data_IF_712274481420
#
_entry.id   IF_712274481420
#
_cell.length_a   1.000
_cell.length_b   1.000
_cell.length_c   1.000
_cell.angle_alpha   90.00
_cell.angle_beta   90.00
_cell.angle_gamma   90.00
#
_symmetry.space_group_name_H-M   'P 1'
#
loop_
_entity.id
_entity.type
_entity.pdbx_description
1 polymer ?
#
# COMPACT_ATOMS: atom_id res chain seq x y z
N UNK A 1 3.89 64.36 36.29
CA UNK A 1 3.35 62.85 36.27
C UNK A 1 2.18 62.97 35.75
N UNK A 2 1.39 63.54 36.37
CA UNK A 2 -0.07 63.47 36.39
C UNK A 2 -0.93 64.08 35.07
N UNK A 3 -0.19 65.12 34.88
CA UNK A 3 -0.50 65.40 33.69
C UNK A 3 -0.03 65.28 32.13
N UNK A 4 0.66 64.79 32.23
CA UNK A 4 1.13 63.34 31.31
C UNK A 4 0.23 62.71 30.79
N UNK A 5 -0.05 61.84 31.77
CA UNK A 5 -1.10 60.93 31.64
C UNK A 5 -2.57 60.86 31.20
N UNK A 6 -2.63 61.97 31.46
CA UNK A 6 -4.25 62.71 30.84
C UNK A 6 -4.30 62.90 29.82
N UNK A 7 -2.96 63.52 28.80
CA UNK A 7 -2.72 63.54 27.52
C UNK A 7 -2.54 62.48 26.52
N UNK A 8 -1.85 62.06 27.48
CA UNK A 8 -1.70 60.26 26.52
C UNK A 8 -2.70 59.54 26.32
N UNK A 9 -3.88 59.46 27.38
CA UNK A 9 -5.38 58.70 27.82
C UNK A 9 -5.88 59.29 26.58
N UNK A 10 -5.63 60.71 26.60
CA UNK A 10 -6.90 61.27 25.13
C UNK A 10 -6.38 61.38 24.06
N UNK A 11 -5.01 61.14 23.58
CA UNK A 11 -4.32 60.82 22.67
C UNK A 11 -5.04 59.30 21.88
N UNK A 12 -5.27 58.56 22.89
CA UNK A 12 -5.06 57.20 22.84
C UNK A 12 -6.58 57.24 22.51
N UNK A 13 -7.53 57.97 22.18
CA UNK A 13 -8.97 58.38 22.37
C UNK A 13 -9.61 58.52 20.70
N UNK A 14 -8.57 59.51 20.51
CA UNK A 14 -8.35 59.35 18.63
C UNK A 14 -7.59 58.91 17.82
N UNK A 15 -7.76 57.43 18.13
CA UNK A 15 -7.52 56.63 16.96
C UNK A 15 -8.95 56.49 16.36
N UNK A 16 -8.49 56.90 14.74
CA UNK A 16 -9.51 56.70 14.02
C UNK A 16 -10.19 55.74 13.72
N UNK A 17 -11.05 55.07 14.27
CA UNK A 17 -11.78 53.86 13.98
C UNK A 17 -11.78 53.95 12.38
N UNK A 18 -10.83 52.96 11.32
CA UNK A 18 -11.03 53.02 10.39
C UNK A 18 -12.56 52.30 9.65
N UNK A 19 -12.92 53.21 9.01
CA UNK A 19 -13.89 52.34 7.97
C UNK A 19 -13.56 51.21 8.02
N UNK A 20 -14.31 50.29 8.51
CA UNK A 20 -14.43 48.79 7.85
C UNK A 20 -15.67 48.69 6.83
N UNK A 21 -15.25 48.97 5.52
CA UNK A 21 -16.34 48.36 4.63
C UNK A 21 -16.30 47.35 4.48
N UNK A 22 -17.60 46.64 5.11
CA UNK A 22 -18.45 45.40 5.16
C UNK A 22 -18.23 44.88 3.82
N UNK A 23 -17.31 43.79 3.70
CA UNK A 23 -17.53 42.83 2.60
C UNK A 23 -18.86 42.27 2.29
N UNK A 24 -19.77 42.56 1.73
CA UNK A 24 -20.85 42.08 0.93
C UNK A 24 -20.21 40.78 0.72
N UNK A 25 -20.95 39.75 1.50
CA UNK A 25 -20.66 37.88 0.55
C UNK A 25 -20.92 37.92 -0.33
N UNK A 26 -20.06 38.04 -1.59
CA UNK A 26 -20.07 37.34 -2.78
C UNK A 26 -20.84 36.47 -3.15
N UNK A 27 -22.22 36.31 -3.25
CA UNK A 27 -23.08 34.61 -4.12
C UNK A 27 -22.44 34.29 -4.51
N UNK A 28 -21.17 34.52 -5.76
CA UNK A 28 -20.35 33.60 -6.41
C UNK A 28 -19.02 33.51 -5.17
N UNK A 29 -18.14 32.20 -5.41
CA UNK A 29 -17.50 31.63 -5.08
C UNK A 29 -16.41 31.40 -6.42
N UNK A 30 -15.35 31.10 -6.34
CA UNK A 30 -14.51 30.18 -7.37
C UNK A 30 -13.90 29.17 -6.89
N UNK A 31 -13.38 28.58 -7.42
CA UNK A 31 -13.13 26.88 -7.26
C UNK A 31 -12.04 26.86 -8.41
N UNK A 32 -10.70 26.00 -7.65
CA UNK A 32 -10.02 25.49 -8.42
C UNK A 32 -9.63 23.84 -8.59
N UNK A 33 -9.82 23.47 -9.84
CA UNK A 33 -9.71 22.00 -10.16
C UNK A 33 -8.41 21.37 -10.43
N UNK A 34 -8.25 21.01 -10.16
CA UNK A 34 -6.63 20.05 -10.86
C UNK A 34 -6.76 19.31 -12.26
N UNK A 35 -6.41 19.73 -13.26
CA UNK A 35 -5.82 19.46 -14.35
C UNK A 35 -5.11 17.91 -14.53
N UNK A 36 -3.95 18.36 -14.29
CA UNK A 36 -2.74 17.85 -14.40
C UNK A 36 -1.48 18.33 -13.26
N UNK A 37 -1.03 17.22 -12.33
CA UNK A 37 0.35 17.34 -11.53
C UNK A 37 0.05 16.84 -10.19
N UNK A 38 -0.12 18.19 -9.55
CA UNK A 38 0.65 17.69 -8.19
C UNK A 38 -0.44 18.48 -7.24
N UNK A 39 -1.07 18.05 -6.29
CA UNK A 39 -2.10 18.86 -5.34
C UNK A 39 -2.15 18.15 -3.93
N UNK A 40 -1.71 18.88 -2.75
CA UNK A 40 -2.12 18.41 -1.50
C UNK A 40 -2.38 19.37 -0.54
N UNK A 41 -3.90 19.41 -0.10
CA UNK A 41 -3.76 20.53 0.71
C UNK A 41 -4.12 22.01 -0.04
N UNK A 42 -3.02 23.04 0.38
CA UNK A 42 -3.40 24.08 -0.04
C UNK A 42 -1.76 23.90 -1.44
N UNK A 43 -0.45 22.91 -1.70
CA UNK A 43 -0.41 23.07 -2.08
C UNK A 43 -0.82 22.23 -3.98
N UNK A 44 -0.19 23.45 -4.57
CA UNK A 44 -0.37 22.84 -5.86
C UNK A 44 0.88 23.19 -7.35
N UNK A 45 0.68 22.49 -8.29
CA UNK A 45 1.73 22.02 -9.13
C UNK A 45 1.27 21.98 -10.64
N UNK A 46 1.47 22.20 -11.66
CA UNK A 46 0.85 21.98 -12.89
C UNK A 46 -0.44 22.06 -13.35
N UNK A 47 -1.09 21.99 -14.14
CA UNK A 47 -1.94 22.39 -15.04
C UNK A 47 -3.16 22.39 -13.75
N UNK A 48 -4.29 23.60 -13.91
CA UNK A 48 -5.21 24.12 -13.04
C UNK A 48 -6.10 24.44 -13.94
N UNK A 49 -7.35 24.08 -13.86
CA UNK A 49 -8.71 25.04 -13.87
C UNK A 49 -9.32 25.76 -13.01
N UNK A 50 -9.48 27.62 -12.89
CA UNK A 50 -10.56 27.85 -12.06
C UNK A 50 -12.00 28.15 -13.03
N UNK A 51 -12.97 27.71 -12.05
CA UNK A 51 -14.24 28.31 -12.30
C UNK A 51 -15.00 28.74 -11.15
N UNK A 52 -16.25 29.44 -11.74
CA UNK A 52 -16.68 29.89 -10.51
C UNK A 52 -17.95 29.17 -10.32
N UNK A 53 -18.39 28.90 -8.95
CA UNK A 53 -19.48 28.87 -7.76
C UNK A 53 -20.70 29.60 -8.00
N UNK A 54 -21.62 29.29 -8.51
CA UNK A 54 -23.32 30.19 -8.24
C UNK A 54 -24.23 30.19 -9.28
N UNK A 55 -24.80 30.71 -9.60
CA UNK A 55 -25.66 31.23 -10.74
C UNK A 55 -25.46 31.60 -11.73
N UNK A 56 -24.90 31.00 -12.96
CA UNK A 56 -23.91 31.94 -13.71
C UNK A 56 -24.52 32.32 -15.30
N UNK A 57 -25.93 31.57 -15.28
CA UNK A 57 -27.19 32.38 -16.12
C UNK A 57 -27.03 33.90 -15.69
N UNK A 58 -26.82 35.04 -14.47
CA UNK A 58 -26.55 35.50 -13.66
C UNK A 58 -25.37 36.90 -14.55
N UNK A 59 -24.19 35.78 -14.80
CA UNK A 59 -23.00 36.49 -15.07
C UNK A 59 -22.83 36.87 -16.46
N UNK A 60 -22.37 37.89 -16.52
CA UNK A 60 -22.09 38.92 -18.21
C UNK A 60 -20.53 38.42 -17.88
N UNK A 61 -19.62 38.63 -17.45
CA UNK A 61 -18.15 38.86 -17.57
C UNK A 61 -17.71 38.02 -15.84
N UNK A 62 -16.56 37.37 -15.99
CA UNK A 62 -15.60 37.05 -14.88
C UNK A 62 -13.81 37.25 -15.47
N UNK A 63 -13.69 38.20 -14.53
CA UNK A 63 -12.20 38.16 -14.09
C UNK A 63 -11.62 37.96 -13.02
N UNK A 64 -10.49 36.80 -13.51
CA UNK A 64 -9.93 35.74 -12.50
C UNK A 64 -8.65 36.87 -12.29
N UNK A 65 -8.39 37.23 -10.84
CA UNK A 65 -7.00 37.43 -9.99
C UNK A 65 -6.17 36.66 -9.58
N UNK A 66 -4.99 37.08 -9.73
CA UNK A 66 -4.22 36.24 -8.37
C UNK A 66 -3.36 37.81 -8.13
N UNK A 67 -3.07 37.62 -6.54
CA UNK A 67 -2.37 38.48 -5.78
C UNK A 67 -2.99 40.31 -6.30
N UNK A 68 -4.46 39.99 -6.66
CA UNK A 68 -5.12 41.44 -7.43
C UNK A 68 -4.48 41.49 -8.67
N UNK A 69 -3.96 41.23 -9.44
CA UNK A 69 -3.46 41.14 -10.84
C UNK A 69 -4.46 40.19 -11.47
N UNK A 70 -5.00 40.87 -12.63
CA UNK A 70 -5.75 40.23 -13.77
C UNK A 70 -4.44 38.66 -14.75
N UNK A 71 -5.35 37.69 -14.28
CA UNK A 71 -4.92 36.64 -14.90
C UNK A 71 -5.61 36.57 -16.36
N UNK A 72 -7.24 36.01 -15.93
CA UNK A 72 -8.23 36.43 -17.37
C UNK A 72 -9.43 36.76 -17.54
N UNK A 73 -9.72 37.20 -18.60
CA UNK A 73 -11.30 37.74 -18.85
C UNK A 73 -11.88 36.65 -19.73
N UNK A 74 -13.52 36.36 -19.13
CA UNK A 74 -14.45 35.47 -19.67
C UNK A 74 -15.55 35.88 -19.77
N UNK A 75 -15.68 36.45 -21.48
CA UNK A 75 -16.97 37.41 -21.17
C UNK A 75 -18.49 36.17 -21.45
N UNK A 76 -18.38 35.08 -22.08
CA UNK A 76 -19.43 33.92 -21.89
C UNK A 76 -18.50 32.73 -21.35
N UNK A 77 -20.07 32.18 -20.89
CA UNK A 77 -20.14 30.45 -20.57
C UNK A 77 -19.34 29.70 -21.43
N UNK A 78 -19.09 28.71 -20.78
CA UNK A 78 -17.99 28.39 -19.62
C UNK A 78 -17.32 29.00 -19.41
N UNK A 79 -17.06 29.82 -18.07
CA UNK A 79 -16.72 30.79 -17.56
C UNK A 79 -15.25 30.27 -16.87
N UNK A 80 -14.66 29.33 -17.37
CA UNK A 80 -13.69 28.61 -17.09
C UNK A 80 -12.42 28.96 -17.69
N UNK A 81 -11.25 29.18 -16.59
CA UNK A 81 -9.75 29.04 -17.17
C UNK A 81 -9.17 28.40 -16.99
N UNK A 82 -8.06 27.58 -17.91
CA UNK A 82 -6.98 27.14 -17.50
C UNK A 82 -5.75 27.56 -17.78
N UNK A 83 -4.84 27.28 -16.59
CA UNK A 83 -3.39 27.93 -16.20
C UNK A 83 -2.59 27.07 -15.86
N UNK A 84 -1.22 27.13 -16.36
CA UNK A 84 0.05 26.58 -15.37
C UNK A 84 0.15 27.26 -14.84
N UNK A 85 0.57 26.63 -13.24
CA UNK A 85 1.10 27.16 -12.10
C UNK A 85 2.72 27.79 -12.04
N UNK A 86 3.04 26.73 -13.20
CA UNK A 86 4.40 26.86 -13.48
C UNK A 86 4.90 28.24 -14.02
N UNK A 87 3.71 29.30 -14.80
CA UNK A 87 3.92 30.46 -15.37
C UNK A 87 4.07 31.34 -14.14
N UNK A 88 3.75 31.08 -13.04
CA UNK A 88 3.69 32.27 -11.99
C UNK A 88 4.74 31.83 -10.70
N UNK A 89 5.49 32.96 -9.70
CA UNK A 89 6.11 32.64 -9.14
C UNK A 89 5.81 31.86 -8.01
N UNK A 90 6.77 30.68 -7.81
CA UNK A 90 6.41 29.91 -6.88
C UNK A 90 6.45 30.71 -5.39
N UNK A 91 5.60 29.96 -4.47
CA UNK A 91 5.39 30.91 -3.76
C UNK A 91 3.69 30.31 -2.68
N UNK A 92 3.67 32.02 -1.80
CA UNK A 92 2.00 31.37 -1.54
C UNK A 92 0.66 33.16 -2.39
N UNK A 93 0.16 32.65 -3.09
CA UNK A 93 -1.19 33.13 -4.02
C UNK A 93 -2.29 33.14 -3.49
N UNK A 94 -3.06 34.62 -3.73
CA UNK A 94 -4.15 35.04 -3.33
C UNK A 94 -5.12 35.15 -4.30
N UNK A 95 -5.94 33.93 -4.95
CA UNK A 95 -6.74 33.94 -6.03
C UNK A 95 -8.30 34.71 -5.31
N UNK A 96 -9.03 35.18 -6.51
CA UNK A 96 -10.69 35.48 -6.17
C UNK A 96 -10.70 35.91 -7.82
N UNK A 97 -11.98 36.38 -7.98
CA UNK A 97 -13.04 36.73 -9.23
C UNK A 97 -13.32 37.76 -8.82
N UNK A 98 -13.34 38.93 -9.92
CA UNK A 98 -14.49 39.81 -10.30
C UNK A 98 -15.18 39.52 -11.08
N UNK A 99 -16.61 39.44 -10.43
CA UNK A 99 -17.94 38.97 -11.57
C UNK A 99 -18.56 40.06 -11.99
N UNK A 100 -19.10 40.37 -12.95
CA UNK A 100 -19.91 41.37 -13.34
C UNK A 100 -21.36 40.61 -13.58
N UNK A 101 -22.35 41.58 -13.60
CA UNK A 101 -23.68 40.67 -13.65
C UNK A 101 -24.36 41.29 -14.88
N UNK A 102 -25.38 40.38 -15.86
CA UNK A 102 -26.08 40.78 -16.62
C UNK A 102 -26.65 42.10 -16.51
N UNK A 103 -27.10 42.52 -14.63
CA UNK A 103 -27.83 43.60 -14.02
C UNK A 103 -26.83 44.65 -14.21
N UNK A 104 -25.80 44.52 -14.61
CA UNK A 104 -24.75 45.56 -14.24
C UNK A 104 -23.67 46.04 -12.56
N UNK A 105 -24.00 44.99 -11.98
CA UNK A 105 -23.53 44.42 -10.14
C UNK A 105 -22.31 43.98 -10.56
N UNK A 106 -21.70 44.91 -9.79
CA UNK A 106 -20.00 43.66 -9.41
C UNK A 106 -19.97 43.08 -8.54
N UNK A 107 -19.59 42.39 -8.32
CA UNK A 107 -19.01 41.02 -7.18
C UNK A 107 -17.34 40.76 -6.78
N UNK A 108 -16.87 40.54 -5.96
CA UNK A 108 -15.48 40.32 -5.41
C UNK A 108 -15.98 39.03 -5.00
N UNK A 109 -15.30 37.62 -5.05
CA UNK A 109 -14.94 36.96 -4.49
C UNK A 109 -14.33 36.35 -3.51
N UNK A 110 -14.37 35.89 -2.57
CA UNK A 110 -13.72 35.54 -1.16
C UNK A 110 -12.48 34.96 -2.41
N UNK A 111 -11.20 35.63 -1.28
CA UNK A 111 -10.05 35.21 -1.45
C UNK A 111 -9.81 33.69 -1.30
N UNK A 112 -9.03 32.95 -2.03
CA UNK A 112 -8.38 31.72 -1.73
C UNK A 112 -6.54 31.65 -1.80
N UNK A 113 -6.10 31.01 -0.91
CA UNK A 113 -4.80 30.89 -0.31
C UNK A 113 -4.77 29.83 -1.60
N UNK A 114 -3.48 29.65 -2.06
CA UNK A 114 -2.66 28.38 -2.79
C UNK A 114 -1.48 28.59 -2.94
N UNK A 115 -0.65 27.67 -2.34
CA UNK A 115 1.13 27.73 -2.94
C UNK A 115 1.53 26.84 -3.76
N UNK A 116 1.87 27.90 -4.64
CA UNK A 116 2.27 27.12 -6.13
C UNK A 116 3.98 26.34 -5.61
N UNK A 117 4.21 25.27 -5.86
CA UNK A 117 5.43 24.47 -5.64
C UNK A 117 6.22 24.46 -6.87
N UNK A 118 7.82 24.70 -7.21
CA UNK A 118 8.54 24.46 -7.82
C UNK A 118 8.50 22.60 -8.14
N UNK A 119 8.60 22.61 -9.41
CA UNK A 119 8.43 20.51 -9.68
C UNK A 119 9.93 20.23 -9.07
N UNK A 120 10.60 20.54 -8.57
CA UNK A 120 12.07 20.48 -7.73
C UNK A 120 10.79 20.48 -5.87
N UNK A 121 10.44 20.71 -5.71
CA UNK A 121 9.69 20.77 -4.56
C UNK A 121 9.30 19.45 -4.27
N UNK A 122 8.05 19.62 -5.16
CA UNK A 122 7.36 18.06 -6.00
C UNK A 122 8.15 16.88 -5.85
N UNK A 123 9.10 16.66 -6.73
CA UNK A 123 9.81 15.43 -6.08
C UNK A 123 10.44 15.29 -4.82
N UNK A 124 11.04 16.50 -4.61
CA UNK A 124 11.73 15.97 -2.94
C UNK A 124 10.51 15.33 -2.06
N UNK A 125 9.58 16.34 -2.07
CA UNK A 125 8.18 15.63 -1.48
C UNK A 125 7.98 14.00 -1.50
N UNK A 126 7.71 13.60 -3.16
CA UNK A 126 7.60 12.54 -3.64
C UNK A 126 8.69 11.29 -3.02
N UNK A 127 9.49 11.64 -3.34
CA UNK A 127 11.32 10.79 -2.65
C UNK A 127 10.82 10.45 -0.92
N UNK A 128 10.47 11.54 -0.31
CA UNK A 128 10.29 11.66 0.97
C UNK A 128 9.21 10.10 1.34
N UNK A 129 8.18 10.24 0.57
CA UNK A 129 6.96 9.28 0.78
C UNK A 129 7.52 8.09 -0.14
N UNK A 130 8.02 7.70 -0.93
CA UNK A 130 8.34 6.33 -1.94
C UNK A 130 9.02 5.84 -1.24
N UNK A 131 10.23 6.23 -0.47
CA UNK A 131 11.65 5.76 -0.12
C UNK A 131 11.04 4.96 1.14
N UNK A 132 10.64 5.00 1.88
CA UNK A 132 9.99 4.49 3.19
C UNK A 132 8.84 3.14 2.37
N UNK A 133 8.24 3.65 2.35
CA UNK A 133 7.27 2.41 1.26
C UNK A 133 8.30 1.24 0.74
N UNK A 134 8.89 1.75 -0.67
CA UNK A 134 10.14 0.83 -0.65
C UNK A 134 10.68 -0.10 -0.24
N UNK A 135 11.46 0.67 0.76
CA UNK A 135 12.04 -0.08 2.00
C UNK A 135 11.17 -1.28 2.51
N UNK A 136 10.01 -0.63 3.02
CA UNK A 136 9.28 -1.75 3.41
C UNK A 136 8.57 -2.64 2.55
N UNK A 137 8.33 -2.85 1.33
CA UNK A 137 7.92 -3.44 0.50
C UNK A 137 9.34 -4.16 0.29
N UNK A 138 9.95 -4.23 0.08
CA UNK A 138 11.96 -4.50 -0.25
C UNK A 138 12.23 -5.78 0.98
N UNK A 139 12.45 -5.10 2.15
CA UNK A 139 12.12 -5.98 3.53
C UNK A 139 10.50 -6.98 3.93
N UNK A 140 9.79 -6.84 3.30
CA UNK A 140 8.93 -7.56 3.10
C UNK A 140 8.93 -8.81 2.41
N UNK A 141 9.50 -8.73 1.33
CA UNK A 141 9.95 -9.56 0.82
C UNK A 141 11.19 -10.47 1.09
N UNK A 142 12.23 -9.95 1.31
CA UNK A 142 13.25 -10.19 1.70
C UNK A 142 13.78 -10.95 2.63
N UNK A 143 12.45 -10.63 3.49
CA UNK A 143 12.91 -11.19 5.47
C UNK A 143 12.37 -13.09 4.88
N UNK A 144 11.18 -13.24 4.52
CA UNK A 144 10.73 -14.98 4.18
C UNK A 144 11.95 -15.53 3.76
N UNK A 145 12.91 -14.95 2.40
CA UNK A 145 13.66 -15.70 1.86
C UNK A 145 15.03 -15.85 2.37
N UNK A 146 15.25 -14.92 3.17
CA UNK A 146 16.10 -15.30 4.18
C UNK A 146 16.13 -16.16 5.35
N UNK A 147 14.71 -16.18 5.90
CA UNK A 147 14.40 -17.35 6.78
C UNK A 147 14.58 -18.40 6.22
N UNK A 148 14.07 -18.88 5.11
CA UNK A 148 14.00 -20.12 4.40
C UNK A 148 15.57 -20.73 3.89
N UNK A 149 16.22 -19.43 3.62
CA UNK A 149 17.64 -19.99 3.48
C UNK A 149 18.54 -20.58 5.18
N UNK A 150 18.52 -19.54 5.89
CA UNK A 150 18.70 -20.00 7.35
C UNK A 150 17.71 -21.31 7.95
N UNK A 151 17.06 -21.54 7.01
CA UNK A 151 16.09 -22.16 8.36
C UNK A 151 16.82 -24.00 7.56
N UNK A 152 17.11 -24.84 8.76
CA UNK A 152 17.45 -26.40 8.61
C UNK A 152 16.17 -27.18 8.55
N UNK A 153 16.50 -27.57 6.79
CA UNK A 153 15.65 -28.49 6.88
C UNK A 153 15.80 -29.88 7.87
N UNK A 154 14.01 -29.72 8.84
CA UNK A 154 13.89 -31.12 9.31
C UNK A 154 13.95 -32.65 8.75
N UNK A 155 14.77 -33.42 9.59
CA UNK A 155 14.80 -34.53 8.68
C UNK A 155 13.49 -35.36 8.89
N UNK A 156 13.30 -35.76 7.78
CA UNK A 156 11.85 -36.43 8.21
C UNK A 156 11.59 -37.61 9.33
N UNK A 157 11.10 -37.77 10.17
CA UNK A 157 10.92 -38.31 11.43
C UNK A 157 11.54 -39.94 11.05
N UNK A 158 11.71 -40.57 11.53
CA UNK A 158 12.10 -42.43 11.32
C UNK A 158 10.94 -42.79 11.64
N UNK A 159 10.69 -44.31 11.03
CA UNK A 159 9.86 -45.31 11.56
C UNK A 159 9.47 -45.20 12.94
N UNK A 160 8.65 -45.16 13.61
CA UNK A 160 8.53 -45.71 14.84
C UNK A 160 8.42 -44.57 15.86
N UNK A 161 9.48 -43.60 15.35
CA UNK A 161 9.63 -42.27 16.49
C UNK A 161 8.16 -41.69 16.88
N UNK A 162 8.03 -41.38 18.10
CA UNK A 162 6.97 -40.47 18.54
C UNK A 162 6.54 -38.80 17.66
N UNK A 163 5.60 -39.28 16.75
CA UNK A 163 5.85 -38.20 15.87
C UNK A 163 5.36 -36.28 16.55
N UNK A 164 5.35 -35.41 16.50
CA UNK A 164 5.46 -34.29 16.91
C UNK A 164 4.32 -33.58 16.16
N UNK A 165 3.17 -33.62 16.31
CA UNK A 165 1.83 -33.32 15.47
C UNK A 165 1.81 -31.30 15.73
N UNK A 166 2.65 -30.97 16.38
CA UNK A 166 2.88 -29.31 16.43
C UNK A 166 1.26 -28.74 17.02
N UNK A 167 1.05 -27.20 16.67
CA UNK A 167 0.12 -26.67 17.54
C UNK A 167 -1.32 -26.96 16.61
N UNK A 168 -1.36 -26.80 15.34
CA UNK A 168 -2.70 -27.57 14.52
C UNK A 168 -2.96 -29.00 14.77
N UNK A 169 -2.27 -29.70 15.53
CA UNK A 169 -2.46 -31.12 15.73
C UNK A 169 -2.51 -32.01 14.41
N UNK A 170 -2.86 -33.16 14.76
CA UNK A 170 -2.32 -34.51 13.77
C UNK A 170 -3.87 -34.75 13.02
N UNK A 171 -3.54 -35.05 11.91
CA UNK A 171 -4.69 -35.93 11.06
C UNK A 171 -4.14 -37.19 10.37
N UNK A 172 -5.48 -37.78 10.13
CA UNK A 172 -5.11 -39.12 9.81
C UNK A 172 -5.51 -39.36 8.37
N UNK A 173 -4.80 -39.71 7.41
CA UNK A 173 -4.81 -39.60 5.87
C UNK A 173 -6.25 -40.73 5.68
N UNK A 174 -7.53 -40.48 4.91
CA UNK A 174 -8.43 -41.28 5.03
C UNK A 174 -7.98 -42.39 3.64
N UNK A 175 -6.28 -42.23 2.84
CA UNK A 175 -6.50 -43.24 2.00
C UNK A 175 -5.78 -44.54 2.15
N UNK A 176 -4.65 -43.76 3.41
CA UNK A 176 -3.35 -44.65 3.50
C UNK A 176 -3.27 -44.93 4.79
N UNK A 177 -4.10 -44.41 5.86
CA UNK A 177 -4.09 -44.29 7.05
C UNK A 177 -2.86 -43.93 8.10
N UNK A 178 -2.41 -43.49 7.14
CA UNK A 178 -0.80 -42.71 7.70
C UNK A 178 -0.86 -41.62 8.53
N UNK A 179 -0.41 -41.01 9.97
CA UNK A 179 -0.66 -40.42 10.98
C UNK A 179 0.17 -38.97 10.39
N UNK A 180 -0.25 -38.29 10.39
CA UNK A 180 0.75 -36.77 9.98
C UNK A 180 0.53 -35.66 11.00
N UNK A 181 1.20 -34.90 10.58
CA UNK A 181 0.95 -32.82 11.60
C UNK A 181 0.22 -31.96 10.72
N UNK A 182 -0.51 -31.38 10.96
CA UNK A 182 -1.39 -30.83 10.04
C UNK A 182 -0.38 -29.21 10.00
N UNK A 183 -0.53 -28.53 8.76
CA UNK A 183 0.01 -27.42 8.33
C UNK A 183 -0.92 -25.96 9.29
N UNK A 184 -0.28 -25.74 9.65
CA UNK A 184 -0.99 -24.32 10.48
C UNK A 184 -1.51 -23.49 9.49
N UNK A 185 -0.78 -23.31 8.18
CA UNK A 185 -1.55 -22.47 6.80
C UNK A 185 -2.09 -23.50 5.64
N UNK A 186 -2.62 -24.40 6.02
CA UNK A 186 -3.47 -24.92 5.09
C UNK A 186 -4.86 -24.16 4.89
N UNK A 187 -5.48 -24.08 3.86
CA UNK A 187 -6.53 -23.96 3.68
C UNK A 187 -7.66 -24.60 4.15
N UNK A 188 -8.94 -23.94 4.91
CA UNK A 188 -9.33 -24.74 6.07
C UNK A 188 -10.73 -24.22 5.33
N UNK A 189 -11.90 -24.97 5.40
CA UNK A 189 -13.40 -25.00 5.79
C UNK A 189 -13.77 -25.96 7.05
N UNK A 190 -14.39 -25.28 7.52
CA UNK A 190 -14.95 -25.34 8.88
C UNK A 190 -13.90 -26.06 9.72
N UNK A 191 -13.72 -27.22 10.54
CA UNK A 191 -12.76 -28.14 11.21
C UNK A 191 -12.01 -28.38 10.42
N UNK A 192 -12.00 -28.60 9.32
CA UNK A 192 -11.44 -29.58 8.09
C UNK A 192 -10.33 -28.96 7.61
N UNK A 193 -9.23 -29.20 7.23
CA UNK A 193 -8.02 -28.81 6.62
C UNK A 193 -7.90 -29.54 4.94
N UNK A 194 -6.96 -28.81 4.14
CA UNK A 194 -6.96 -29.13 2.98
C UNK A 194 -5.45 -29.21 2.90
N UNK A 195 -5.38 -30.90 2.94
CA UNK A 195 -3.52 -31.67 3.40
C UNK A 195 -2.77 -32.43 2.15
N UNK A 196 -2.09 -32.13 1.77
CA UNK A 196 -1.13 -33.49 1.40
C UNK A 196 -0.78 -33.94 1.97
N UNK A 197 -0.81 -35.41 1.76
CA UNK A 197 -0.43 -36.30 3.15
C UNK A 197 1.17 -36.56 2.79
N UNK A 198 2.00 -36.57 3.32
CA UNK A 198 3.49 -36.89 3.57
C UNK A 198 4.04 -38.43 2.60
N UNK A 199 3.55 -39.25 2.61
CA UNK A 199 3.26 -40.65 2.75
C UNK A 199 2.72 -40.71 1.65
N UNK A 200 1.37 -41.02 1.11
CA UNK A 200 0.82 -41.33 -0.21
C UNK A 200 0.82 -40.17 -1.20
N UNK A 201 0.87 -39.01 -0.94
CA UNK A 201 1.09 -37.63 -1.76
C UNK A 201 0.11 -37.62 -2.28
N UNK A 202 -1.34 -37.95 -1.63
CA UNK A 202 -2.72 -37.56 -2.14
C UNK A 202 -2.85 -36.18 -1.51
N UNK A 203 -3.86 -35.67 -2.11
CA UNK A 203 -4.54 -34.70 -1.15
C UNK A 203 -5.55 -35.09 -0.35
N UNK A 204 -6.57 -34.34 0.48
CA UNK A 204 -7.92 -34.98 1.19
C UNK A 204 -7.70 -34.03 2.30
N UNK A 205 -9.13 -33.66 2.27
CA UNK A 205 -9.86 -32.77 3.52
C UNK A 205 -9.75 -34.10 4.95
N UNK A 206 -8.74 -33.48 6.07
CA UNK A 206 -8.67 -33.98 7.43
C UNK A 206 -9.56 -33.29 8.32
N UNK A 207 -9.60 -33.94 8.98
CA UNK A 207 -10.22 -33.12 10.43
C UNK A 207 -9.04 -33.46 11.93
N UNK A 208 -9.16 -32.85 12.50
CA UNK A 208 -8.65 -32.90 13.76
C UNK A 208 -8.61 -34.54 14.13
N UNK A 209 -7.48 -35.32 14.33
CA UNK A 209 -7.77 -36.55 15.04
C UNK A 209 -7.22 -36.30 16.59
N UNK A 210 -7.91 -37.50 17.44
CA UNK A 210 -7.69 -37.07 18.79
C UNK A 210 -6.41 -37.74 18.98
N UNK A 211 -5.64 -37.38 20.44
CA UNK A 211 -4.83 -38.14 20.32
C UNK A 211 -4.43 -39.37 20.91
N UNK A 212 -5.85 -39.97 21.17
CA UNK A 212 -5.62 -41.50 21.26
C UNK A 212 -5.97 -42.48 19.62
N UNK A 213 -6.48 -41.68 19.04
CA UNK A 213 -6.85 -41.80 17.34
C UNK A 213 -4.96 -42.18 16.76
N UNK A 214 -4.47 -41.17 17.28
CA UNK A 214 -3.02 -41.02 16.58
C UNK A 214 -1.98 -41.64 16.75
N UNK A 215 -2.04 -41.89 18.02
CA UNK A 215 -1.75 -43.04 18.57
C UNK A 215 -1.87 -44.45 18.74
N UNK A 216 -2.98 -44.92 18.01
CA UNK A 216 -3.79 -46.26 17.46
C UNK A 216 -3.24 -46.20 15.83
N UNK A 217 -2.97 -45.14 15.08
CA UNK A 217 -2.91 -45.21 14.18
C UNK A 217 -1.42 -45.60 13.75
N UNK A 218 -0.35 -44.73 14.79
CA UNK A 218 1.03 -45.07 14.79
C UNK A 218 1.50 -46.53 14.74
N UNK A 219 0.70 -47.17 16.09
CA UNK A 219 0.83 -48.67 16.11
C UNK A 219 0.64 -49.78 14.74
N UNK A 220 -0.76 -49.05 14.36
CA UNK A 220 -1.31 -49.83 12.99
C UNK A 220 -0.19 -49.59 11.83
N UNK A 221 0.65 -48.10 11.74
CA UNK A 221 1.83 -48.51 10.89
C UNK A 221 2.85 -49.28 11.24
N UNK A 222 2.99 -48.91 12.38
CA UNK A 222 4.14 -49.92 12.73
C UNK A 222 4.58 -51.48 12.28
N UNK A 223 2.79 -51.72 12.58
CA UNK A 223 2.68 -53.43 12.82
C UNK A 223 2.50 -53.76 11.32
N UNK A 224 2.02 -52.83 10.16
CA UNK A 224 2.19 -53.47 8.81
C UNK A 224 3.74 -53.18 7.96
N UNK A 225 3.83 -52.26 8.71
CA UNK A 225 5.65 -52.24 7.97
C UNK A 225 6.55 -53.78 8.60
N UNK A 226 6.28 -54.26 9.83
CA UNK A 226 7.12 -55.04 10.36
C UNK A 226 6.71 -56.60 10.26
N UNK A 227 5.03 -57.07 10.12
CA UNK A 227 4.53 -57.76 9.08
C UNK A 227 4.68 -58.27 7.60
N UNK A 228 5.13 -57.43 6.80
CA UNK A 228 5.63 -57.51 5.61
C UNK A 228 7.01 -57.77 5.21
N UNK A 229 7.74 -58.40 6.29
CA UNK A 229 9.25 -59.03 5.99
C UNK A 229 9.04 -60.17 5.64
N UNK A 230 8.84 -60.28 3.74
CA UNK A 230 9.44 -61.17 3.15
C UNK A 230 10.46 -60.59 2.61
N UNK A 231 11.16 -61.07 2.72
CA UNK A 231 12.94 -60.18 2.36
C UNK A 231 12.50 -60.26 1.05
N UNK A 232 12.88 -58.92 -0.11
CA UNK A 232 13.18 -59.06 -1.07
C UNK A 232 14.57 -58.08 -1.08
N UNK A 233 15.92 -58.49 -0.42
CA UNK A 233 16.74 -57.51 -1.04
C UNK A 233 16.90 -56.72 -2.27
N UNK A 234 17.32 -55.61 -2.36
CA UNK A 234 17.55 -54.55 -3.29
C UNK A 234 18.81 -55.35 -3.97
N UNK A 235 18.84 -57.07 -4.91
CA UNK A 235 19.93 -57.32 -5.81
C UNK A 235 21.00 -56.46 -5.74
N UNK A 236 22.20 -56.71 -5.18
CA UNK A 236 23.65 -56.15 -5.55
C UNK A 236 23.90 -56.10 -7.20
N UNK A 237 24.06 -55.10 -8.02
CA UNK A 237 24.06 -54.63 -9.15
C UNK A 237 24.98 -55.78 -9.63
N UNK A 238 24.58 -57.36 -10.45
CA UNK A 238 25.62 -57.67 -11.25
C UNK A 238 26.70 -56.75 -12.22
N UNK A 239 27.65 -56.40 -11.63
CA UNK A 239 28.13 -55.46 -13.05
C UNK A 239 28.45 -56.67 -14.20
N UNK A 240 28.15 -56.30 -15.21
CA UNK A 240 28.19 -56.99 -16.07
C UNK A 240 29.93 -57.16 -16.40
N UNK A 241 29.50 -58.73 -16.46
CA UNK A 241 31.31 -59.26 -17.37
C UNK A 241 32.16 -58.44 -17.91
N UNK A 242 31.13 -57.97 -18.79
CA UNK A 242 31.80 -57.26 -19.80
C UNK A 242 32.50 -55.70 -18.91
N UNK A 243 32.12 -55.13 -18.06
CA UNK A 243 32.61 -53.83 -16.94
C UNK A 243 33.51 -54.20 -16.28
N UNK A 244 33.82 -55.65 -15.82
CA UNK A 244 34.71 -56.33 -14.66
C UNK A 244 35.75 -56.42 -15.53
N UNK A 245 36.10 -56.65 -17.35
CA UNK A 245 36.56 -56.85 -18.00
C UNK A 245 37.34 -55.76 -18.55
N UNK A 246 36.97 -54.59 -18.74
CA UNK A 246 37.72 -53.11 -18.70
C UNK A 246 38.63 -52.21 -17.60
N UNK A 247 37.93 -52.47 -16.46
CA UNK A 247 38.27 -51.95 -15.43
C UNK A 247 40.21 -52.61 -15.33
N UNK A 248 40.14 -53.45 -15.74
CA UNK A 248 41.54 -54.40 -15.94
C UNK A 248 42.42 -54.32 -16.82
N UNK A 249 42.00 -53.73 -17.92
CA UNK A 249 42.71 -53.15 -19.20
C UNK A 249 43.23 -51.63 -18.68
N UNK A 250 43.27 -50.91 -17.65
CA UNK A 250 43.96 -49.52 -17.71
C UNK A 250 44.92 -49.73 -16.30
N UNK A 251 45.06 -50.64 -15.36
CA UNK A 251 45.91 -51.10 -14.73
C UNK A 251 47.52 -51.52 -14.82
N UNK A 252 48.17 -51.32 -16.25
CA UNK A 252 49.37 -51.93 -16.69
C UNK A 252 49.93 -50.68 -17.18
N UNK A 253 50.20 -49.98 -16.21
CA UNK A 253 51.41 -48.84 -17.10
C UNK A 253 52.13 -48.21 -15.86
N UNK A 254 52.86 -48.75 -15.54
CA UNK A 254 54.02 -47.91 -14.80
C UNK A 254 55.48 -47.96 -15.73
#
# INVERSE_FOLDING_TARGET
>A
MKKYVFVILTLILFVPLGLVFGQEDSPYQISMRRDWGYGMGNDRQGRMTLSVVGDETKIKRVTYLIDGAEMSVQDAAPFKFSFDTDRYPAGVHQLNARIETQDGKSFLTTEQTYRFLTGSEVGAGMTKILIPIGIVAVLSMALPIAGQMIGKKKAPAKLGEAVNYGVSGGAICPKCGHPFARSLFSMHVGALKFERCPSCKKWSWVGRASAEQLKAAERQEVEQFSGGSVIEQPGSSKKSETEAIDDTRYMNGV
#
